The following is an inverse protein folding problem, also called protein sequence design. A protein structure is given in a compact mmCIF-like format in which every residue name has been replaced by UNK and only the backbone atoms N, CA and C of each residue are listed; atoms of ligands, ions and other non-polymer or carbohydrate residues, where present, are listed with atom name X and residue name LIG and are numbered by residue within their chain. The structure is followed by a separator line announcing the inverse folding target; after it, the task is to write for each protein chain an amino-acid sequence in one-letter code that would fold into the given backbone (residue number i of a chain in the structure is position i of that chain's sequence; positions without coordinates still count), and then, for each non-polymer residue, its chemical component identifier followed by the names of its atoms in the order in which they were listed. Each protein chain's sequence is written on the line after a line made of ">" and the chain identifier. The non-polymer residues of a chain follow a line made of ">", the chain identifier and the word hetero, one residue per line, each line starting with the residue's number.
data_IF_487547406402
#
_entry.id   IF_487547406402
#
_cell.length_a   1.000
_cell.length_b   1.000
_cell.length_c   1.000
_cell.angle_alpha   90.00
_cell.angle_beta   90.00
_cell.angle_gamma   90.00
#
_symmetry.space_group_name_H-M   'P 1'
#
loop_
_entity.id
_entity.type
_entity.pdbx_description
1 polymer ?
#
# COMPACT_ATOMS: atom_id res chain seq x y z
N UNK A 1 63.17 33.17 -9.18
CA UNK A 1 61.61 32.83 -9.63
C UNK A 1 62.16 31.74 -10.40
N UNK A 2 61.46 30.69 -10.17
CA UNK A 2 61.16 29.14 -10.91
C UNK A 2 60.16 29.61 -12.03
N UNK A 3 60.65 29.77 -13.01
CA UNK A 3 59.13 30.65 -14.41
C UNK A 3 58.97 29.13 -14.78
N UNK A 4 57.24 29.18 -14.80
CA UNK A 4 57.02 27.98 -15.52
C UNK A 4 56.96 28.03 -16.91
N UNK A 5 57.17 26.93 -17.90
CA UNK A 5 57.04 26.93 -19.28
C UNK A 5 55.72 26.76 -19.39
N UNK A 6 55.54 27.13 -20.90
CA UNK A 6 54.24 27.11 -21.66
C UNK A 6 53.36 25.78 -21.97
N UNK A 7 54.70 24.63 -22.02
CA UNK A 7 54.50 23.44 -21.61
C UNK A 7 53.88 22.56 -20.85
N UNK A 8 54.58 23.26 -19.36
CA UNK A 8 53.95 22.63 -18.26
C UNK A 8 52.15 23.31 -17.90
N UNK A 9 52.02 24.77 -18.08
CA UNK A 9 50.89 25.31 -18.22
C UNK A 9 49.55 24.80 -18.94
N UNK A 10 50.11 23.92 -20.16
CA UNK A 10 49.12 23.11 -20.74
C UNK A 10 48.96 21.90 -20.42
N UNK A 11 49.77 21.60 -19.90
CA UNK A 11 49.69 19.55 -19.31
C UNK A 11 49.00 19.92 -18.02
N UNK A 12 49.30 20.96 -17.40
CA UNK A 12 48.48 20.80 -15.81
C UNK A 12 47.03 21.46 -16.20
N UNK A 13 46.71 22.03 -17.17
CA UNK A 13 45.33 22.66 -17.46
C UNK A 13 44.72 21.63 -18.13
N UNK A 14 45.61 20.66 -19.03
CA UNK A 14 44.39 19.31 -19.72
C UNK A 14 44.11 18.39 -18.40
N UNK A 15 45.56 18.37 -17.66
CA UNK A 15 44.83 16.88 -16.66
C UNK A 15 44.04 17.65 -15.62
N UNK A 16 43.87 19.07 -15.20
CA UNK A 16 43.15 19.44 -14.45
C UNK A 16 41.34 19.73 -15.12
N UNK A 17 40.95 20.14 -16.39
CA UNK A 17 39.68 19.89 -16.90
C UNK A 17 39.68 18.60 -16.88
N UNK A 18 40.15 17.14 -17.60
CA UNK A 18 39.49 15.83 -17.37
C UNK A 18 39.32 15.72 -15.77
N UNK A 19 39.42 15.96 -14.99
CA UNK A 19 39.41 15.65 -13.70
C UNK A 19 38.04 16.43 -13.21
N UNK A 20 37.84 17.70 -13.63
CA UNK A 20 36.80 18.15 -13.04
C UNK A 20 36.00 17.72 -14.09
N UNK A 21 35.93 17.80 -15.59
CA UNK A 21 34.77 17.13 -15.80
C UNK A 21 33.98 15.71 -15.54
N UNK A 22 35.03 15.03 -14.99
CA UNK A 22 34.88 13.45 -14.22
C UNK A 22 34.11 13.76 -13.08
N UNK A 23 34.58 14.79 -12.54
CA UNK A 23 33.47 14.77 -11.14
C UNK A 23 32.27 15.47 -10.77
N UNK A 24 32.42 16.27 -12.28
CA UNK A 24 31.02 17.14 -12.89
C UNK A 24 30.04 16.12 -13.23
N UNK A 25 30.20 15.20 -14.11
CA UNK A 25 29.99 13.84 -14.69
C UNK A 25 29.42 12.62 -13.29
N UNK A 26 29.72 12.51 -12.41
CA UNK A 26 29.63 11.77 -11.42
C UNK A 26 28.64 12.70 -10.25
N UNK A 27 28.62 13.97 -10.22
CA UNK A 27 27.43 14.65 -9.55
C UNK A 27 26.08 14.72 -10.49
N UNK A 28 26.58 15.20 -11.71
CA UNK A 28 24.88 15.32 -12.42
C UNK A 28 24.32 13.82 -12.17
N UNK A 29 25.06 13.21 -12.56
CA UNK A 29 24.58 11.55 -12.30
C UNK A 29 23.94 10.89 -10.81
N UNK A 30 24.41 11.28 -10.04
CA UNK A 30 23.95 11.52 -9.06
C UNK A 30 22.86 12.01 -9.09
N UNK A 31 22.71 13.64 -9.26
CA UNK A 31 21.40 14.19 -8.77
C UNK A 31 20.08 13.69 -9.82
N UNK A 32 20.12 12.89 -10.82
CA UNK A 32 19.34 12.33 -11.67
C UNK A 32 19.07 11.15 -10.59
N UNK A 33 19.63 10.23 -10.03
CA UNK A 33 19.68 8.87 -9.35
C UNK A 33 18.59 9.46 -7.98
N UNK A 34 19.50 10.76 -7.09
CA UNK A 34 18.47 11.15 -5.85
C UNK A 34 17.13 11.41 -6.13
N UNK A 35 16.63 12.25 -8.01
CA UNK A 35 15.11 12.33 -8.33
C UNK A 35 14.05 11.32 -8.59
N UNK A 36 15.17 10.12 -8.65
CA UNK A 36 14.39 8.84 -8.83
C UNK A 36 14.01 8.23 -7.64
N UNK A 37 14.56 8.03 -6.69
CA UNK A 37 14.86 7.90 -5.43
C UNK A 37 14.10 8.43 -4.88
N UNK A 38 13.33 9.81 -4.78
CA UNK A 38 12.73 10.66 -4.10
C UNK A 38 11.49 10.14 -4.92
N UNK A 39 11.30 10.09 -6.18
CA UNK A 39 9.52 9.63 -6.31
C UNK A 39 9.28 8.64 -6.09
N UNK A 40 9.90 7.43 -6.40
CA UNK A 40 9.99 6.21 -5.52
C UNK A 40 9.61 6.18 -4.12
N UNK A 41 10.52 6.91 -3.43
CA UNK A 41 10.01 6.94 -1.72
C UNK A 41 8.60 7.55 -1.40
N UNK A 42 8.23 8.56 -2.34
CA UNK A 42 6.97 9.18 -2.09
C UNK A 42 5.54 8.26 -2.20
N UNK A 43 6.14 7.33 -3.44
CA UNK A 43 5.27 5.71 -3.76
C UNK A 43 5.06 5.26 -2.59
N UNK A 44 6.20 4.59 -1.96
CA UNK A 44 6.21 3.70 -0.62
C UNK A 44 5.69 3.98 0.23
N UNK A 45 5.71 5.60 0.51
CA UNK A 45 5.55 6.11 1.70
C UNK A 45 3.96 6.36 1.70
N UNK A 46 3.33 6.57 0.63
CA UNK A 46 1.33 6.62 0.66
C UNK A 46 0.93 5.66 0.56
N UNK A 47 2.28 3.85 -0.18
CA UNK A 47 1.33 2.37 -0.33
C UNK A 47 1.29 1.95 1.20
N UNK A 48 2.36 2.70 1.90
CA UNK A 48 2.67 2.24 3.16
C UNK A 48 1.52 2.04 4.26
N UNK A 49 1.05 3.68 4.07
CA UNK A 49 -0.07 4.25 4.88
C UNK A 49 -1.33 3.72 4.77
N UNK A 50 -1.40 3.20 3.66
CA UNK A 50 -3.07 2.68 3.18
C UNK A 50 -2.77 1.38 3.20
N UNK A 51 -1.54 0.38 3.42
CA UNK A 51 -1.49 -1.19 3.83
C UNK A 51 -1.58 -0.80 5.50
N UNK A 52 -0.97 -0.27 5.78
CA UNK A 52 -1.06 0.02 7.47
C UNK A 52 -2.08 0.06 8.07
N UNK A 53 -3.37 1.37 7.52
CA UNK A 53 -4.87 1.66 7.69
C UNK A 53 -5.23 0.17 7.76
N UNK A 54 -5.32 -0.24 6.60
CA UNK A 54 -6.19 -1.38 5.79
C UNK A 54 -5.81 -2.30 6.61
N UNK A 55 -4.62 -2.49 7.00
CA UNK A 55 -4.30 -3.77 7.83
C UNK A 55 -4.80 -3.98 9.54
N UNK A 56 -4.68 -2.80 9.76
CA UNK A 56 -5.64 -2.44 11.06
C UNK A 56 -6.73 -2.24 11.12
N UNK A 57 -7.64 -1.86 10.02
CA UNK A 57 -8.59 -2.20 9.95
C UNK A 57 -9.34 -4.20 9.97
N UNK A 58 -8.64 -4.45 9.07
CA UNK A 58 -8.27 -5.70 8.77
C UNK A 58 -8.41 -6.52 9.70
N UNK A 59 -7.18 -6.24 10.51
CA UNK A 59 -6.58 -7.01 11.91
C UNK A 59 -7.47 -6.98 12.89
N UNK A 60 -8.55 -6.13 13.16
CA UNK A 60 -9.65 -5.98 14.20
C UNK A 60 -11.39 -6.15 13.79
N UNK A 61 -11.10 -6.52 12.53
CA UNK A 61 -12.50 -7.09 12.31
C UNK A 61 -12.59 -8.06 13.29
N UNK A 62 -14.20 -8.22 13.31
CA UNK A 62 -15.00 -8.94 13.98
C UNK A 62 -15.83 -10.37 13.43
N UNK A 63 -15.88 -11.19 13.77
CA UNK A 63 -16.65 -12.20 13.08
C UNK A 63 -18.59 -11.69 13.19
N UNK A 64 -18.84 -12.06 11.62
CA UNK A 64 -20.60 -11.38 11.99
C UNK A 64 -21.39 -12.25 12.11
N UNK A 65 -22.51 -11.74 12.43
CA UNK A 65 -23.61 -12.61 12.85
C UNK A 65 -23.45 -13.10 14.65
N UNK A 66 -22.76 -12.53 15.00
CA UNK A 66 -22.62 -12.74 16.47
C UNK A 66 -23.00 -11.31 16.96
N UNK A 67 -23.79 -11.31 18.21
CA UNK A 67 -23.59 -10.25 19.22
C UNK A 67 -22.60 -10.27 20.07
N UNK A 68 -22.07 -8.69 19.82
CA UNK A 68 -21.21 -8.30 20.86
C UNK A 68 -21.55 -6.92 21.32
N UNK A 69 -21.86 -6.78 22.84
CA UNK A 69 -22.11 -5.64 23.50
C UNK A 69 -23.78 -4.53 23.17
N UNK A 70 -24.64 -5.74 22.43
CA UNK A 70 -25.50 -5.25 21.59
C UNK A 70 -26.51 -6.09 20.73
N UNK A 71 -26.97 -5.80 19.67
CA UNK A 71 -27.91 -6.64 18.83
C UNK A 71 -26.79 -7.12 18.07
N UNK A 72 -27.19 -8.41 17.05
CA UNK A 72 -26.68 -8.77 16.18
C UNK A 72 -26.36 -8.04 14.96
N UNK A 73 -25.26 -7.92 13.94
CA UNK A 73 -24.76 -6.92 12.91
C UNK A 73 -25.25 -8.48 11.61
N UNK A 74 -25.65 -7.60 10.46
CA UNK A 74 -25.50 -8.07 9.53
C UNK A 74 -24.66 -7.76 8.03
N UNK A 75 -23.47 -7.45 8.24
CA UNK A 75 -22.72 -7.36 7.51
C UNK A 75 -22.61 -7.85 6.02
N UNK A 76 -22.29 -9.09 6.19
CA UNK A 76 -21.73 -9.87 5.77
C UNK A 76 -22.96 -11.40 5.01
N UNK A 77 -23.06 -11.90 3.92
CA UNK A 77 -23.69 -12.84 3.34
C UNK A 77 -23.53 -13.89 3.94
N UNK A 78 -22.02 -14.08 4.21
CA UNK A 78 -22.08 -15.72 4.88
C UNK A 78 -22.13 -15.92 6.48
N UNK A 79 -22.78 -17.24 6.93
CA UNK A 79 -22.76 -17.46 8.46
C UNK A 79 -21.71 -17.28 8.93
N UNK A 80 -21.75 -16.11 10.21
CA UNK A 80 -21.07 -16.42 11.20
C UNK A 80 -19.15 -16.08 10.15
N UNK A 81 -19.05 -15.54 9.05
CA UNK A 81 -18.06 -15.30 8.76
C UNK A 81 -17.06 -13.78 9.06
N UNK A 82 -15.94 -14.23 9.22
CA UNK A 82 -15.00 -12.48 9.52
C UNK A 82 -15.03 -12.13 8.40
N UNK A 83 -14.65 -12.05 6.93
CA UNK A 83 -14.44 -11.40 5.90
C UNK A 83 -15.59 -11.91 4.76
N UNK A 84 -16.08 -11.02 3.98
CA UNK A 84 -16.42 -11.25 2.38
C UNK A 84 -15.48 -10.68 1.20
N UNK A 85 -15.04 -11.80 0.00
CA UNK A 85 -14.95 -10.70 -0.81
C UNK A 85 -15.61 -10.75 -1.83
N UNK A 86 -16.84 -10.07 -2.43
CA UNK A 86 -17.70 -9.76 -3.88
C UNK A 86 -16.98 -9.90 -4.68
N UNK A 87 -15.97 -9.25 -4.77
CA UNK A 87 -15.27 -9.05 -6.00
C UNK A 87 -13.54 -9.23 -5.71
N UNK A 88 -12.67 -9.53 -6.65
CA UNK A 88 -11.55 -9.21 -6.52
C UNK A 88 -10.79 -8.19 -5.53
N UNK A 89 -11.36 -7.33 -6.05
CA UNK A 89 -11.07 -5.53 -5.42
C UNK A 89 -11.96 -5.42 -4.70
N UNK A 90 -12.86 -5.98 -3.89
CA UNK A 90 -13.07 -5.47 -2.43
C UNK A 90 -13.30 -6.70 -1.51
N UNK A 91 -13.32 -5.67 -0.32
CA UNK A 91 -13.51 -7.20 1.01
C UNK A 91 -14.44 -6.10 2.28
N UNK A 92 -15.59 -6.77 2.43
CA UNK A 92 -16.13 -6.79 3.25
C UNK A 92 -16.17 -7.08 4.74
N UNK A 93 -16.36 -6.80 5.75
CA UNK A 93 -15.98 -6.86 7.15
C UNK A 93 -16.92 -5.85 8.48
N UNK A 94 -16.81 -6.76 9.79
CA UNK A 94 -17.38 -5.71 10.19
C UNK A 94 -16.15 -5.70 11.25
N UNK A 95 -16.11 -4.15 11.55
CA UNK A 95 -15.00 -3.30 12.39
C UNK A 95 -14.96 -3.75 13.71
N UNK A 96 -14.11 -3.34 14.41
CA UNK A 96 -13.74 -3.27 15.84
C UNK A 96 -14.72 -2.07 16.76
N UNK A 97 -15.31 -1.84 15.90
CA UNK A 97 -16.82 0.00 16.26
C UNK A 97 -17.90 -1.07 15.67
N UNK A 98 -18.39 -2.06 15.74
CA UNK A 98 -19.18 -2.96 15.14
C UNK A 98 -20.09 -1.65 13.93
N UNK A 99 -19.15 -1.85 13.14
CA UNK A 99 -19.39 -0.85 11.67
C UNK A 99 -19.45 -1.76 10.78
N UNK A 100 -20.22 -2.10 10.01
CA UNK A 100 -19.93 -2.73 8.10
C UNK A 100 -19.02 -1.96 7.42
N UNK A 101 -18.31 -2.68 7.58
CA UNK A 101 -16.87 -1.61 6.64
C UNK A 101 -16.21 -2.27 5.71
N UNK A 102 -15.88 -1.26 4.32
CA UNK A 102 -15.43 -2.21 3.16
C UNK A 102 -14.09 -1.58 2.55
N UNK A 103 -13.48 -1.94 1.93
CA UNK A 103 -12.31 -1.30 1.05
C UNK A 103 -12.88 -1.71 -0.65
N UNK A 104 -12.54 -0.81 -1.27
CA UNK A 104 -12.77 -0.94 -2.56
C UNK A 104 -11.73 -0.59 -3.68
N UNK A 105 -11.59 -0.98 -4.68
CA UNK A 105 -10.78 -0.18 -5.71
C UNK A 105 -12.18 -0.07 -6.53
N UNK A 106 -12.28 1.70 -7.03
CA UNK A 106 -12.87 2.50 -7.97
C UNK A 106 -12.62 3.22 -8.90
N UNK A 107 -12.14 2.81 -10.18
CA UNK A 107 -10.87 3.61 -11.29
C UNK A 107 -10.04 3.20 -11.06
N UNK A 108 -8.81 4.18 -10.51
CA UNK A 108 -7.31 4.23 -10.15
C UNK A 108 -7.45 4.18 -8.49
N UNK A 109 -8.42 4.57 -7.63
CA UNK A 109 -8.44 4.97 -6.41
C UNK A 109 -8.93 3.86 -5.16
N UNK A 110 -8.42 4.05 -4.30
CA UNK A 110 -8.75 3.11 -3.53
C UNK A 110 -9.56 3.77 -2.37
N UNK A 111 -10.69 3.04 -2.04
CA UNK A 111 -12.03 4.16 -1.58
C UNK A 111 -11.90 3.20 -0.01
N UNK A 112 -12.28 3.68 1.59
CA UNK A 112 -12.87 3.56 2.65
C UNK A 112 -14.47 3.56 2.50
N UNK A 113 -15.70 2.47 2.80
CA UNK A 113 -16.66 3.20 3.11
C UNK A 113 -16.93 2.39 4.48
N UNK A 114 -17.37 3.40 5.76
CA UNK A 114 -18.14 2.66 6.78
C UNK A 114 -19.39 2.63 6.70
N UNK A 115 -20.25 1.82 7.48
CA UNK A 115 -21.56 1.60 7.26
C UNK A 115 -22.05 1.65 6.12
N UNK A 116 -21.18 0.85 5.51
CA UNK A 116 -21.73 0.66 3.73
C UNK A 116 -23.23 0.11 3.64
N UNK A 117 -23.79 -0.77 4.67
CA UNK A 117 -25.14 -1.25 4.70
C UNK A 117 -26.27 -0.23 4.96
N UNK A 118 -25.88 0.90 5.91
CA UNK A 118 -26.80 2.12 5.42
C UNK A 118 -26.22 2.77 4.48
N UNK A 119 -25.13 3.10 3.49
CA UNK A 119 -25.22 3.75 2.61
C UNK A 119 -24.24 5.09 3.03
N UNK A 120 -23.60 4.57 4.00
CA UNK A 120 -22.14 5.85 4.40
C UNK A 120 -21.50 6.15 3.70
N UNK A 121 -20.62 7.43 3.59
CA UNK A 121 -19.89 8.24 2.69
C UNK A 121 -18.84 7.67 2.73
N UNK A 122 -18.47 7.42 0.94
CA UNK A 122 -16.83 6.71 0.37
C UNK A 122 -15.59 7.86 0.42
N UNK A 123 -14.73 7.54 1.08
CA UNK A 123 -13.64 8.13 1.15
C UNK A 123 -12.31 7.72 0.44
N UNK A 124 -11.39 8.29 0.00
CA UNK A 124 -10.66 7.82 -0.78
C UNK A 124 -9.55 7.90 -0.01
N UNK A 125 -8.86 6.59 -0.10
CA UNK A 125 -7.71 6.74 0.97
C UNK A 125 -6.43 6.54 0.27
N UNK A 126 -6.14 6.61 -1.36
CA UNK A 126 -5.30 7.08 -2.37
C UNK A 126 -5.51 8.32 -2.33
N UNK A 127 -4.01 9.17 -2.50
CA UNK A 127 -3.81 10.38 -3.50
C UNK A 127 -4.09 10.24 -5.08
N UNK A 128 -4.65 11.21 -5.90
CA UNK A 128 -4.73 11.14 -7.15
C UNK A 128 -3.51 11.60 -7.82
N UNK A 129 -2.67 11.55 -7.08
CA UNK A 129 -0.87 11.66 -7.86
C UNK A 129 -0.88 9.36 -8.06
N UNK A 130 -1.62 8.65 -7.23
CA UNK A 130 -1.07 7.38 -7.19
C UNK A 130 -2.33 6.63 -8.24
N UNK A 131 -1.92 6.20 -9.25
CA UNK A 131 -2.33 4.96 -10.24
C UNK A 131 -2.49 3.34 -9.84
N UNK A 132 -3.53 3.29 -8.93
CA UNK A 132 -3.80 1.58 -8.35
C UNK A 132 -4.51 1.09 -9.54
N UNK A 133 -3.74 0.37 -10.83
CA UNK A 133 -3.71 -0.52 -11.55
C UNK A 133 -4.70 -2.19 -11.33
N UNK A 134 -4.55 -2.48 -9.93
CA UNK A 134 -4.73 -3.48 -9.33
C UNK A 134 -4.96 -3.46 -7.94
N UNK A 135 -5.91 -4.32 -7.47
CA UNK A 135 -5.97 -4.21 -6.01
C UNK A 135 -7.00 -5.50 -5.52
N UNK A 136 -6.05 -6.43 -4.93
CA UNK A 136 -6.32 -8.19 -5.15
C UNK A 136 -6.56 -8.37 -3.38
N UNK A 137 -7.63 -9.12 -3.32
CA UNK A 137 -8.40 -9.52 -1.47
C UNK A 137 -8.25 -11.18 -1.84
N UNK A 138 -7.51 -11.85 -1.44
CA UNK A 138 -7.65 -13.48 -1.05
C UNK A 138 -7.90 -13.43 0.63
N UNK A 139 -9.11 -14.02 1.08
CA UNK A 139 -9.01 -14.50 2.48
C UNK A 139 -9.09 -15.94 2.42
N UNK A 140 -9.04 -15.97 3.30
CA UNK A 140 -8.06 -17.91 3.92
C UNK A 140 -8.85 -17.58 5.65
N UNK A 141 -9.36 -19.17 5.82
CA UNK A 141 -9.51 -19.18 7.13
C UNK A 141 -10.76 -18.44 7.26
N UNK A 142 -12.11 -18.05 6.83
CA UNK A 142 -13.40 -17.47 7.33
C UNK A 142 -14.21 -18.24 7.81
N UNK A 143 -14.09 -19.70 7.48
CA UNK A 143 -15.04 -20.94 7.50
C UNK A 143 -15.40 -21.45 9.28
N UNK A 144 -16.38 -21.02 9.53
CA UNK A 144 -16.78 -22.14 10.88
C UNK A 144 -16.37 -23.59 10.70
N UNK A 145 -16.17 -23.68 9.31
CA UNK A 145 -16.05 -25.56 9.78
C UNK A 145 -14.35 -25.89 9.52
N UNK A 146 -13.20 -25.15 9.71
CA UNK A 146 -11.98 -25.38 9.47
C UNK A 146 -11.43 -24.67 10.73
N UNK A 147 -9.88 -24.94 11.16
CA UNK A 147 -9.47 -24.78 12.48
C UNK A 147 -8.13 -23.41 12.36
N UNK A 148 -8.52 -23.13 10.96
CA UNK A 148 -7.55 -22.03 10.50
C UNK A 148 -7.60 -20.35 11.37
N UNK A 149 -6.58 -19.88 11.56
CA UNK A 149 -6.74 -18.38 12.13
C UNK A 149 -7.54 -17.63 10.70
N UNK A 150 -8.65 -16.95 10.67
CA UNK A 150 -8.83 -15.75 9.33
C UNK A 150 -7.50 -15.32 9.18
N UNK A 151 -7.06 -14.78 7.57
CA UNK A 151 -6.13 -13.88 7.28
C UNK A 151 -6.68 -13.71 5.58
N UNK A 152 -6.37 -12.29 5.44
CA UNK A 152 -6.20 -11.41 4.16
C UNK A 152 -4.87 -11.24 3.93
N UNK A 153 -4.92 -11.82 2.34
CA UNK A 153 -3.75 -11.04 1.52
C UNK A 153 -4.71 -10.11 0.95
N UNK A 154 -3.32 -8.71 1.12
CA UNK A 154 -3.96 -7.83 0.03
C UNK A 154 -2.88 -7.98 -1.05
N UNK A 155 -2.66 -7.56 -2.34
CA UNK A 155 -2.14 -7.72 -3.09
C UNK A 155 -2.04 -6.40 -4.33
N UNK A 156 -1.53 -5.35 -4.31
CA UNK A 156 -1.36 -4.00 -4.96
C UNK A 156 -0.55 -3.79 -5.29
N UNK A 157 -0.87 -3.45 -7.49
CA UNK A 157 -0.08 -3.15 -7.95
C UNK A 157 -0.63 -1.32 -8.65
N UNK A 158 0.57 -0.35 -8.25
CA UNK A 158 0.16 0.84 -8.12
C UNK A 158 1.59 1.29 -9.45
N UNK A 159 1.08 2.39 -10.43
CA UNK A 159 1.57 2.67 -11.57
C UNK A 159 2.12 4.09 -11.27
N UNK A 160 3.25 4.57 -11.36
CA UNK A 160 3.53 6.35 -11.44
C UNK A 160 4.68 6.60 -12.38
N UNK A 161 4.65 7.29 -13.26
CA UNK A 161 5.92 7.66 -14.31
C UNK A 161 5.90 6.83 -15.25
N UNK A 162 4.80 5.86 -15.82
CA UNK A 162 5.23 4.38 -16.57
C UNK A 162 5.90 3.53 -15.97
N UNK A 163 6.30 3.26 -14.38
CA UNK A 163 6.55 2.09 -13.77
C UNK A 163 5.63 1.76 -13.22
N UNK A 164 6.05 0.30 -12.94
CA UNK A 164 4.80 -0.46 -12.07
C UNK A 164 5.46 -1.15 -10.84
N UNK A 165 5.18 -1.11 -9.66
CA UNK A 165 5.09 -1.45 -8.29
C UNK A 165 4.41 -2.17 -8.02
N UNK A 166 4.90 -3.66 -7.12
CA UNK A 166 4.05 -4.47 -6.53
C UNK A 166 4.08 -4.77 -5.29
N UNK A 167 2.91 -4.90 -4.40
CA UNK A 167 3.07 -5.35 -3.37
C UNK A 167 2.21 -5.86 -2.99
N UNK A 168 2.12 -7.14 -1.94
CA UNK A 168 1.85 -7.91 -1.15
C UNK A 168 1.73 -8.18 0.34
N UNK A 169 0.88 -8.24 0.88
CA UNK A 169 0.84 -8.26 2.52
C UNK A 169 -0.21 -9.48 3.21
N UNK A 170 0.04 -10.41 4.06
CA UNK A 170 -0.56 -10.94 4.63
C UNK A 170 -0.93 -10.22 6.08
N UNK A 171 -2.45 -10.57 6.09
CA UNK A 171 -2.87 -9.52 8.07
C UNK A 171 -3.82 -10.96 7.91
N UNK A 172 -2.97 -11.37 9.52
CA UNK A 172 -3.98 -12.20 10.10
C UNK A 172 -4.42 -11.66 11.29
N UNK A 173 -6.21 -11.82 10.89
CA UNK A 173 -7.14 -11.13 12.34
C UNK A 173 -6.24 -11.78 13.80
N UNK A 174 -6.96 -10.39 14.79
CA UNK A 174 -6.21 -10.54 16.06
C UNK A 174 -7.06 -11.44 17.14
N UNK A 175 -8.23 -11.31 16.36
CA UNK A 175 -9.64 -11.87 17.67
C UNK A 175 -9.15 -13.60 17.15
N UNK A 176 -9.55 -14.49 18.06
CA UNK A 176 -8.98 -15.92 17.65
C UNK A 176 -10.23 -16.30 17.17
N UNK A 177 -10.16 -17.20 16.10
CA UNK A 177 -11.03 -17.78 15.61
C UNK A 177 -11.97 -18.63 16.26
N UNK A 178 -13.14 -18.45 16.91
CA UNK A 178 -14.20 -19.48 17.96
C UNK A 178 -15.02 -19.94 16.79
N UNK A 179 -15.59 -21.23 16.96
CA UNK A 179 -16.47 -21.81 16.18
C UNK A 179 -17.71 -22.11 17.02
N UNK A 180 -19.00 -21.19 16.24
CA UNK A 180 -20.54 -21.18 17.07
C UNK A 180 -21.52 -22.07 16.25
#
# INVERSE_FOLDING_TARGET
>A
MKSFTLIELLVVTGIFSIAIGSISAIFVSGLSSQRKILAEQEVLNQISYVIEYMGRAIRMAKKDDISFGGGPKYCLSGNKVNYETPSDSEIRFRNYNNECQKFFLFGNTIYEQKNYDTGGPQLPLTSSALKITSLKFRVFGESQNDNFQPRVTIFMEVERGGKKFQFQTTISQRDIDVQY
#
